data_IF_395694206198
#
_entry.id   IF_395694206198
#
_cell.length_a   1.000
_cell.length_b   1.000
_cell.length_c   1.000
_cell.angle_alpha   90.00
_cell.angle_beta   90.00
_cell.angle_gamma   90.00
#
_symmetry.space_group_name_H-M   'P 1'
#
loop_
_entity.id
_entity.type
_entity.pdbx_description
1 polymer ?
#
# COMPACT_ATOMS: atom_id res chain seq x y z
N UNK A 1 -61.70 44.27 -28.57
CA UNK A 1 -60.85 43.87 -27.40
C UNK A 1 -61.27 43.26 -26.17
N UNK A 2 -62.20 43.99 -25.33
CA UNK A 2 -62.77 43.32 -24.10
C UNK A 2 -63.49 41.97 -24.36
N UNK A 3 -63.39 41.69 -25.49
CA UNK A 3 -63.78 40.01 -25.47
C UNK A 3 -62.74 39.12 -25.88
N UNK A 4 -61.83 39.63 -26.12
CA UNK A 4 -60.23 38.84 -26.19
C UNK A 4 -58.83 39.04 -24.69
N UNK A 5 -59.68 39.80 -24.27
CA UNK A 5 -59.35 40.18 -22.60
C UNK A 5 -59.62 39.13 -21.84
N UNK A 6 -61.01 38.78 -22.34
CA UNK A 6 -61.83 37.58 -21.55
C UNK A 6 -61.35 36.15 -21.52
N UNK A 7 -61.47 36.03 -23.05
CA UNK A 7 -60.60 34.60 -23.24
C UNK A 7 -59.37 34.64 -22.88
N UNK A 8 -58.47 35.37 -22.88
CA UNK A 8 -57.22 35.55 -22.44
C UNK A 8 -56.83 35.33 -21.03
N UNK A 9 -58.22 36.05 -20.58
CA UNK A 9 -58.00 35.78 -18.50
C UNK A 9 -58.65 34.26 -18.51
N UNK A 10 -59.39 34.03 -19.14
CA UNK A 10 -59.89 32.15 -18.63
C UNK A 10 -58.79 31.09 -19.13
N UNK A 11 -58.25 31.53 -20.08
CA UNK A 11 -57.17 30.44 -20.83
C UNK A 11 -55.86 30.42 -19.63
N UNK A 12 -56.03 31.42 -18.93
CA UNK A 12 -54.86 32.16 -17.59
C UNK A 12 -55.36 31.20 -16.68
N UNK A 13 -56.41 31.11 -16.19
CA UNK A 13 -56.72 30.62 -14.89
C UNK A 13 -56.92 29.17 -15.17
N UNK A 14 -57.54 28.51 -16.12
CA UNK A 14 -56.64 26.74 -17.12
C UNK A 14 -55.57 26.38 -17.23
N UNK A 15 -54.62 27.21 -16.93
CA UNK A 15 -53.17 27.10 -17.06
C UNK A 15 -52.50 26.72 -15.70
N UNK A 16 -52.85 27.49 -14.38
CA UNK A 16 -52.28 27.25 -13.39
C UNK A 16 -53.35 26.34 -12.43
N UNK A 17 -54.21 25.15 -13.07
CA UNK A 17 -54.71 23.81 -12.26
C UNK A 17 -53.95 22.77 -12.62
N UNK A 18 -52.58 22.49 -13.46
CA UNK A 18 -51.72 21.19 -13.28
C UNK A 18 -51.27 21.02 -12.23
N UNK A 19 -51.23 21.21 -11.27
CA UNK A 19 -50.57 20.75 -10.16
C UNK A 19 -51.35 19.31 -9.84
N UNK A 20 -51.28 18.55 -10.78
CA UNK A 20 -51.62 16.79 -10.24
C UNK A 20 -51.26 16.32 -9.18
N UNK A 21 -51.83 16.97 -7.90
CA UNK A 21 -51.82 16.16 -6.79
C UNK A 21 -52.29 14.65 -7.31
N UNK A 22 -51.70 13.92 -7.11
CA UNK A 22 -52.74 12.20 -7.66
C UNK A 22 -53.88 12.14 -6.69
N UNK A 23 -54.61 12.62 -6.91
CA UNK A 23 -55.92 12.25 -6.52
C UNK A 23 -56.51 10.69 -6.49
N UNK A 24 -56.27 10.77 -5.28
CA UNK A 24 -56.51 9.00 -4.60
C UNK A 24 -57.86 8.32 -5.52
N UNK A 25 -57.88 7.83 -6.14
CA UNK A 25 -59.22 6.56 -6.98
C UNK A 25 -60.30 6.57 -6.22
N UNK A 26 -61.61 6.69 -7.04
CA UNK A 26 -62.95 6.34 -5.83
C UNK A 26 -62.52 4.60 -5.09
N UNK A 27 -61.93 4.39 -5.81
CA UNK A 27 -61.38 2.70 -5.14
C UNK A 27 -60.49 2.66 -3.94
N UNK A 28 -59.51 3.55 -3.95
CA UNK A 28 -58.55 4.12 -2.70
C UNK A 28 -58.91 4.77 -2.13
N UNK A 29 -59.50 5.33 -2.31
CA UNK A 29 -60.80 6.21 -1.06
C UNK A 29 -61.26 5.50 -0.37
N UNK A 30 -62.41 4.50 -0.66
CA UNK A 30 -62.85 3.38 -0.55
C UNK A 30 -62.68 2.77 0.67
N UNK A 31 -60.95 2.15 0.48
CA UNK A 31 -59.87 1.72 1.34
C UNK A 31 -59.47 1.60 2.38
N UNK A 32 -59.30 3.08 2.31
CA UNK A 32 -58.31 3.89 2.84
C UNK A 32 -59.61 4.94 3.85
N UNK A 33 -60.57 4.72 3.68
CA UNK A 33 -61.89 4.94 4.30
C UNK A 33 -62.03 3.56 5.38
N UNK A 34 -61.67 2.56 5.09
CA UNK A 34 -62.19 1.34 5.61
C UNK A 34 -60.86 0.93 6.60
N UNK A 35 -59.58 0.97 6.11
CA UNK A 35 -58.37 1.46 7.04
C UNK A 35 -58.44 1.97 8.32
N UNK A 36 -59.17 3.68 7.87
CA UNK A 36 -59.02 4.52 8.82
C UNK A 36 -60.12 4.61 9.89
N UNK A 37 -61.60 4.03 9.42
CA UNK A 37 -62.51 3.00 10.43
C UNK A 37 -62.40 1.62 11.40
N UNK A 38 -61.06 0.83 10.89
CA UNK A 38 -60.17 -0.13 11.30
C UNK A 38 -59.52 0.08 12.58
N UNK A 39 -58.18 1.33 12.09
CA UNK A 39 -57.19 1.86 12.86
C UNK A 39 -58.15 2.69 14.34
N UNK A 40 -59.70 3.11 13.41
CA UNK A 40 -60.39 3.67 15.06
C UNK A 40 -60.82 2.98 16.13
N UNK A 41 -61.17 1.43 15.45
CA UNK A 41 -61.27 0.65 16.60
C UNK A 41 -60.63 -0.19 17.21
N UNK A 42 -59.25 0.37 16.76
CA UNK A 42 -57.48 -0.81 17.53
C UNK A 42 -56.69 0.32 17.14
N UNK A 43 -56.58 1.40 18.57
CA UNK A 43 -55.77 2.67 18.79
C UNK A 43 -54.51 1.63 19.08
N UNK A 44 -54.13 0.91 19.87
CA UNK A 44 -53.03 -0.09 20.01
C UNK A 44 -52.24 -0.34 18.89
N UNK A 45 -52.89 -0.92 17.80
CA UNK A 45 -52.35 -1.33 16.41
C UNK A 45 -51.84 0.15 15.59
N UNK A 46 -52.49 1.07 15.71
CA UNK A 46 -52.36 2.66 15.02
C UNK A 46 -50.92 2.98 15.93
N UNK A 47 -50.73 2.87 17.29
CA UNK A 47 -49.85 3.13 18.21
C UNK A 47 -48.20 2.30 17.73
N UNK A 48 -48.61 1.19 17.50
CA UNK A 48 -47.58 -0.09 17.15
C UNK A 48 -47.13 0.70 15.61
N UNK A 49 -48.08 0.71 14.66
CA UNK A 49 -47.81 1.22 13.25
C UNK A 49 -46.96 2.45 12.81
N UNK A 50 -47.28 3.14 14.06
CA UNK A 50 -46.72 4.78 14.33
C UNK A 50 -44.99 4.80 14.83
N UNK A 51 -44.81 3.94 15.93
CA UNK A 51 -43.64 3.51 16.26
C UNK A 51 -42.85 3.11 15.52
N UNK A 52 -43.36 1.94 14.79
CA UNK A 52 -42.24 1.03 13.73
C UNK A 52 -42.39 1.42 12.67
N UNK A 53 -43.15 2.79 12.12
CA UNK A 53 -42.79 3.73 11.16
C UNK A 53 -41.62 4.77 11.20
N UNK A 54 -41.77 5.18 13.01
CA UNK A 54 -40.58 6.10 13.27
C UNK A 54 -39.36 5.55 13.23
N UNK A 55 -39.70 4.15 13.70
CA UNK A 55 -37.79 2.83 14.08
C UNK A 55 -37.40 3.01 12.67
N UNK A 56 -38.28 2.63 11.69
CA UNK A 56 -38.08 2.73 10.27
C UNK A 56 -37.58 4.07 9.68
N UNK A 57 -37.75 4.78 9.45
CA UNK A 57 -37.37 6.03 9.23
C UNK A 57 -36.03 6.20 9.65
N UNK A 58 -35.52 6.44 11.36
CA UNK A 58 -34.32 6.22 11.66
C UNK A 58 -33.58 5.50 11.19
N UNK A 59 -33.89 4.24 11.26
CA UNK A 59 -33.06 3.18 10.24
C UNK A 59 -32.55 3.28 8.60
N UNK A 60 -33.56 3.80 7.98
CA UNK A 60 -33.71 4.57 6.66
C UNK A 60 -32.47 5.78 6.35
N UNK A 61 -32.66 6.79 7.77
CA UNK A 61 -31.73 7.57 7.64
C UNK A 61 -30.31 7.43 7.91
N UNK A 62 -30.54 6.37 9.02
CA UNK A 62 -28.86 5.80 9.41
C UNK A 62 -27.94 5.20 8.51
N UNK A 63 -29.27 4.18 7.28
CA UNK A 63 -28.46 3.51 6.58
C UNK A 63 -28.27 4.45 5.31
N UNK A 64 -28.98 5.47 5.05
CA UNK A 64 -28.50 6.58 3.83
C UNK A 64 -27.41 7.11 4.52
N UNK A 65 -26.80 7.56 5.53
CA UNK A 65 -25.85 8.20 6.28
C UNK A 65 -24.66 7.20 5.60
N UNK A 66 -24.54 6.14 6.06
CA UNK A 66 -23.81 4.66 5.96
C UNK A 66 -23.44 4.84 4.74
N UNK A 67 -23.90 4.79 4.06
CA UNK A 67 -24.22 4.64 1.98
C UNK A 67 -23.38 5.96 1.95
N UNK A 68 -23.53 6.88 2.24
CA UNK A 68 -22.88 8.38 1.69
C UNK A 68 -21.65 8.18 2.39
N UNK A 69 -20.87 7.79 3.22
CA UNK A 69 -19.87 7.48 3.89
C UNK A 69 -19.17 6.52 3.00
N UNK A 70 -19.91 5.54 2.89
CA UNK A 70 -19.12 4.22 2.16
C UNK A 70 -18.27 4.92 0.82
N UNK A 71 -19.66 5.85 -0.04
CA UNK A 71 -19.19 6.06 -1.22
C UNK A 71 -18.25 7.01 -1.17
N UNK A 72 -17.81 8.09 -0.26
CA UNK A 72 -17.04 8.82 -0.05
C UNK A 72 -15.79 8.32 0.02
N UNK A 73 -15.47 7.05 0.83
CA UNK A 73 -14.48 6.02 1.37
C UNK A 73 -13.85 4.77 -0.15
N UNK A 74 -15.20 4.92 -1.00
CA UNK A 74 -14.49 4.37 -2.55
C UNK A 74 -13.92 5.52 -2.95
N UNK A 75 -14.68 6.59 -3.16
CA UNK A 75 -13.70 7.64 -3.64
C UNK A 75 -12.32 8.11 -3.32
N UNK A 76 -11.85 7.61 -1.99
CA UNK A 76 -10.94 8.22 -1.65
C UNK A 76 -10.09 7.19 -1.68
N UNK A 77 -10.30 5.81 -1.58
CA UNK A 77 -9.83 4.39 -2.51
C UNK A 77 -9.33 4.55 -4.00
N UNK A 78 -10.25 5.03 -4.70
CA UNK A 78 -10.01 5.13 -6.09
C UNK A 78 -9.25 5.94 -6.45
N UNK A 79 -9.09 7.69 -5.83
CA UNK A 79 -8.09 8.16 -6.04
C UNK A 79 -6.52 7.92 -5.61
N UNK A 80 -6.23 6.84 -4.42
CA UNK A 80 -5.56 6.45 -3.84
C UNK A 80 -4.89 4.95 -5.05
N UNK A 81 -5.71 4.51 -5.66
CA UNK A 81 -5.68 3.54 -6.51
C UNK A 81 -4.62 4.51 -8.16
N UNK A 82 -4.97 5.46 -8.46
CA UNK A 82 -4.60 6.46 -9.34
C UNK A 82 -3.32 6.81 -8.90
N UNK A 83 -3.09 7.52 -7.54
CA UNK A 83 -1.79 7.65 -7.31
C UNK A 83 -0.69 6.31 -7.38
N UNK A 84 -1.03 5.35 -6.80
CA UNK A 84 -0.17 4.57 -7.20
C UNK A 84 -0.04 3.65 -8.51
N UNK A 85 -1.08 3.88 -9.27
CA UNK A 85 -0.33 3.62 -11.01
C UNK A 85 0.11 4.29 -11.09
N UNK A 86 0.21 5.72 -10.89
CA UNK A 86 1.34 7.05 -11.70
C UNK A 86 2.59 6.44 -10.98
N UNK A 87 2.59 5.94 -9.71
CA UNK A 87 3.61 5.86 -9.00
C UNK A 87 4.84 4.85 -9.49
N UNK A 88 3.72 3.13 -9.81
CA UNK A 88 4.62 2.45 -10.49
C UNK A 88 4.78 2.39 -11.77
N UNK A 89 3.97 3.62 -13.03
CA UNK A 89 4.57 3.70 -14.12
C UNK A 89 6.00 4.68 -13.90
N UNK A 90 6.08 5.71 -12.99
CA UNK A 90 7.41 6.20 -12.87
C UNK A 90 8.36 5.49 -12.31
N UNK A 91 8.42 3.78 -11.35
CA UNK A 91 9.17 3.49 -10.68
C UNK A 91 9.61 2.39 -12.35
N UNK A 92 8.73 1.88 -13.21
CA UNK A 92 8.90 1.28 -14.11
C UNK A 92 9.80 2.21 -14.99
N UNK A 93 9.56 3.17 -15.21
CA UNK A 93 10.72 4.33 -15.98
C UNK A 93 11.77 4.62 -15.80
N UNK A 94 11.97 4.60 -14.44
CA UNK A 94 13.14 5.02 -13.16
C UNK A 94 13.72 3.73 -13.48
N UNK A 95 13.34 2.38 -13.43
CA UNK A 95 14.38 1.03 -13.54
C UNK A 95 14.69 1.02 -14.93
N UNK A 96 13.73 0.92 -16.13
CA UNK A 96 14.43 0.92 -16.94
C UNK A 96 15.63 2.36 -17.20
N UNK A 97 15.66 3.33 -17.46
CA UNK A 97 16.22 4.23 -17.38
C UNK A 97 17.79 3.97 -16.64
N UNK A 98 17.52 3.48 -15.45
CA UNK A 98 18.97 2.81 -14.44
C UNK A 98 19.38 1.86 -15.25
N UNK A 99 18.66 0.87 -15.94
CA UNK A 99 19.29 -0.61 -16.84
C UNK A 99 19.74 -0.31 -17.69
N UNK A 100 19.33 0.92 -18.67
CA UNK A 100 19.90 1.45 -19.69
C UNK A 100 21.28 1.73 -19.30
N UNK A 101 21.11 2.78 -18.09
CA UNK A 101 22.20 3.66 -18.05
C UNK A 101 23.65 2.14 -17.27
N UNK A 102 23.28 1.17 -16.38
CA UNK A 102 24.25 -0.02 -16.41
C UNK A 102 24.53 -0.85 -17.29
N UNK A 103 23.91 -0.61 -18.36
CA UNK A 103 23.78 -1.84 -19.53
C UNK A 103 25.64 -0.68 -20.54
N UNK A 104 24.82 0.75 -20.33
CA UNK A 104 25.89 1.31 -21.14
C UNK A 104 27.14 1.50 -20.44
N UNK A 105 27.31 1.57 -18.76
CA UNK A 105 28.67 1.52 -17.66
C UNK A 105 29.14 0.19 -18.18
N UNK A 106 28.46 -1.03 -18.46
CA UNK A 106 28.85 -2.58 -18.64
C UNK A 106 29.69 -2.63 -20.14
N UNK A 107 29.18 -1.92 -20.59
CA UNK A 107 30.02 -1.45 -22.39
C UNK A 107 31.76 -1.74 -22.00
N UNK A 108 32.07 -1.31 -21.57
CA UNK A 108 34.00 -1.69 -21.37
C UNK A 108 34.27 -2.77 -21.09
N UNK A 109 34.68 -3.41 -22.06
CA UNK A 109 35.37 -4.85 -21.74
C UNK A 109 35.87 -5.07 -21.04
N UNK A 110 35.95 -5.43 -19.34
CA UNK A 110 36.59 -6.33 -18.56
C UNK A 110 36.29 -7.81 -19.13
N UNK A 111 37.83 -8.35 -19.09
CA UNK A 111 37.72 -9.64 -18.72
C UNK A 111 37.55 -10.43 -18.29
N UNK A 112 37.28 -11.29 -18.38
CA UNK A 112 37.57 -12.91 -17.06
C UNK A 112 37.48 -12.61 -15.76
N UNK A 113 36.32 -13.35 -14.89
CA UNK A 113 36.63 -14.06 -13.59
C UNK A 113 35.37 -14.01 -12.95
N UNK A 114 34.83 -15.29 -12.73
CA UNK A 114 33.75 -15.28 -11.74
C UNK A 114 33.27 -14.74 -10.51
N UNK A 115 32.23 -14.13 -10.38
CA UNK A 115 31.90 -14.22 -9.07
C UNK A 115 31.05 -12.94 -8.64
N UNK A 116 29.71 -12.82 -8.78
CA UNK A 116 28.72 -12.07 -8.17
C UNK A 116 28.66 -10.39 -8.86
N UNK A 117 27.61 -9.75 -8.84
CA UNK A 117 27.53 -8.54 -9.17
C UNK A 117 28.18 -7.88 -7.96
N UNK A 118 29.56 -7.20 -8.52
CA UNK A 118 30.59 -6.26 -7.68
C UNK A 118 29.62 -5.01 -7.46
N UNK A 119 29.55 -4.70 -6.06
CA UNK A 119 29.26 -3.77 -5.59
C UNK A 119 30.05 -2.56 -5.88
N UNK A 120 30.60 -1.65 -5.64
CA UNK A 120 31.51 -0.46 -6.01
C UNK A 120 31.59 -0.20 -4.14
N UNK A 121 32.94 -0.26 -3.63
CA UNK A 121 32.66 0.22 -2.44
C UNK A 121 33.26 -0.86 -0.89
N UNK A 122 32.75 -0.47 0.14
CA UNK A 122 33.17 -1.38 0.84
C UNK A 122 31.67 -1.94 1.43
N UNK A 123 31.55 -3.19 1.78
CA UNK A 123 30.50 -4.12 2.04
C UNK A 123 30.95 -5.57 3.07
N UNK A 124 29.91 -4.73 4.21
CA UNK A 124 30.24 -5.49 5.33
C UNK A 124 29.62 -6.69 5.71
N UNK A 125 30.15 -8.27 5.36
CA UNK A 125 29.11 -9.27 5.30
C UNK A 125 29.34 -10.27 6.97
N UNK A 126 28.36 -11.03 7.61
CA UNK A 126 28.39 -11.54 8.70
C UNK A 126 28.84 -13.29 8.73
N UNK A 127 30.11 -13.63 8.78
CA UNK A 127 30.73 -14.72 8.57
C UNK A 127 30.05 -15.59 9.91
N UNK A 128 29.09 -16.90 10.07
CA UNK A 128 28.20 -17.34 11.09
C UNK A 128 28.95 -19.01 10.76
N UNK A 129 30.12 -18.96 10.19
CA UNK A 129 30.63 -20.25 10.46
C UNK A 129 31.58 -20.85 9.09
N UNK A 130 32.64 -21.60 9.31
CA UNK A 130 33.39 -22.51 8.41
C UNK A 130 33.22 -23.63 8.31
N UNK A 131 32.66 -24.57 7.70
CA UNK A 131 32.21 -25.98 7.71
C UNK A 131 33.35 -26.91 6.75
N UNK A 132 33.76 -28.17 7.34
CA UNK A 132 34.52 -29.17 5.96
C UNK A 132 33.55 -29.79 5.30
N UNK A 133 32.80 -30.45 6.05
CA UNK A 133 31.64 -31.65 5.48
C UNK A 133 30.24 -30.75 5.16
N UNK A 134 29.70 -30.13 4.98
CA UNK A 134 28.53 -29.44 4.45
C UNK A 134 28.82 -28.68 3.31
N UNK A 135 28.21 -29.04 2.15
CA UNK A 135 28.30 -28.47 1.00
C UNK A 135 27.26 -27.50 0.83
N UNK A 136 26.77 -26.39 1.34
CA UNK A 136 25.40 -25.55 0.97
C UNK A 136 25.55 -24.64 -0.32
N UNK A 137 26.78 -25.04 -1.46
CA UNK A 137 26.92 -24.41 -2.53
C UNK A 137 25.36 -23.82 -3.76
N UNK A 138 24.77 -24.98 -3.43
CA UNK A 138 23.15 -25.11 -4.44
C UNK A 138 22.44 -23.85 -3.18
N UNK A 139 22.64 -23.37 -2.10
CA UNK A 139 21.70 -22.51 -1.82
C UNK A 139 22.00 -20.64 -1.98
N UNK A 140 23.63 -20.79 -2.52
CA UNK A 140 24.06 -19.41 -2.46
C UNK A 140 23.23 -18.88 -4.00
N UNK A 141 23.23 -19.59 -4.67
CA UNK A 141 22.73 -19.03 -6.53
C UNK A 141 21.31 -17.96 -5.97
N UNK A 142 20.44 -18.96 -4.81
CA UNK A 142 19.34 -18.77 -4.92
C UNK A 142 19.14 -17.26 -4.26
N UNK A 143 20.33 -16.78 -3.10
CA UNK A 143 19.86 -15.67 -2.04
C UNK A 143 20.84 -14.95 -1.98
N UNK A 144 20.59 -13.80 -2.39
CA UNK A 144 21.23 -12.39 -2.21
C UNK A 144 22.22 -12.51 -0.96
N UNK A 145 21.41 -12.45 0.43
CA UNK A 145 21.60 -12.20 1.65
C UNK A 145 22.24 -13.53 2.03
N UNK A 146 22.45 -14.57 1.23
CA UNK A 146 23.19 -15.66 1.95
C UNK A 146 24.39 -16.17 1.05
N UNK A 147 26.05 -16.26 1.47
CA UNK A 147 26.83 -16.91 0.24
C UNK A 147 27.78 -17.46 1.16
N UNK A 148 28.77 -17.94 0.38
CA UNK A 148 30.07 -18.92 0.72
C UNK A 148 30.81 -18.80 0.01
N UNK A 149 32.14 -19.03 0.11
CA UNK A 149 33.55 -19.15 -0.17
C UNK A 149 33.75 -20.27 0.33
N UNK A 150 34.51 -21.09 -0.21
CA UNK A 150 35.50 -22.34 -0.59
C UNK A 150 37.25 -21.83 -0.26
N UNK A 151 37.54 -22.00 1.06
CA UNK A 151 38.86 -21.98 1.05
C UNK A 151 39.36 -22.41 2.01
N UNK A 152 40.94 -23.15 1.42
CA UNK A 152 41.64 -24.31 2.18
C UNK A 152 40.76 -26.09 2.18
N UNK A 153 39.73 -25.75 1.59
CA UNK A 153 38.78 -27.22 1.93
C UNK A 153 37.90 -27.14 2.92
N UNK A 154 37.43 -26.17 3.47
CA UNK A 154 36.51 -25.17 4.25
C UNK A 154 35.18 -24.26 3.56
N UNK A 155 34.19 -24.46 3.65
CA UNK A 155 33.16 -23.64 3.41
C UNK A 155 33.05 -22.34 4.23
N UNK A 156 33.03 -21.58 3.98
CA UNK A 156 33.11 -20.55 5.00
C UNK A 156 31.37 -19.43 4.22
N UNK A 157 30.81 -19.69 5.50
CA UNK A 157 29.54 -19.07 5.35
C UNK A 157 29.34 -17.89 6.13
N UNK A 158 28.70 -16.94 5.02
CA UNK A 158 28.25 -15.52 5.48
C UNK A 158 26.77 -15.26 5.34
N UNK A 159 26.53 -14.31 5.63
CA UNK A 159 25.06 -14.06 5.94
C UNK A 159 24.88 -12.38 6.13
N UNK A 160 23.85 -12.39 5.45
CA UNK A 160 23.74 -10.55 5.24
C UNK A 160 24.80 -9.90 4.25
N UNK A 161 24.42 -8.55 3.88
CA UNK A 161 25.38 -7.63 3.16
C UNK A 161 24.85 -6.36 3.53
N UNK A 162 26.18 -5.65 4.13
CA UNK A 162 25.60 -4.38 4.71
C UNK A 162 26.75 -3.45 4.23
N UNK A 163 26.15 -2.44 4.09
CA UNK A 163 26.89 -0.70 4.02
C UNK A 163 27.71 -0.18 5.22
N UNK A 164 26.86 -0.33 6.21
CA UNK A 164 27.03 0.35 7.50
C UNK A 164 27.97 -0.92 8.50
N UNK A 165 28.86 -0.68 9.28
CA UNK A 165 29.70 -1.15 10.24
C UNK A 165 28.96 -1.52 11.10
N UNK A 166 27.91 -0.38 11.85
CA UNK A 166 27.14 -0.61 12.84
C UNK A 166 25.76 -1.18 12.81
N UNK A 167 25.50 -1.41 11.47
CA UNK A 167 24.42 -2.40 11.01
C UNK A 167 25.10 -3.48 11.48
N UNK A 168 26.21 -4.21 10.36
CA UNK A 168 26.53 -5.20 10.36
C UNK A 168 26.86 -5.90 11.91
N UNK A 169 27.57 -4.93 13.23
CA UNK A 169 27.31 -4.91 14.17
C UNK A 169 26.30 -5.47 15.05
N UNK A 170 25.08 -5.15 15.14
CA UNK A 170 23.97 -5.15 15.54
C UNK A 170 23.35 -6.38 14.85
N UNK A 171 23.73 -6.94 13.78
CA UNK A 171 22.56 -8.52 13.03
C UNK A 171 23.99 -9.31 13.33
N UNK A 172 25.13 -8.86 13.53
CA UNK A 172 26.26 -9.68 14.34
C UNK A 172 25.73 -10.31 16.04
N UNK A 173 25.30 -9.53 16.70
CA UNK A 173 25.05 -9.42 17.59
C UNK A 173 23.72 -10.31 18.28
N UNK A 174 22.07 -10.15 16.84
CA UNK A 174 21.30 -11.07 17.28
C UNK A 174 21.70 -12.23 16.91
N UNK A 175 22.53 -12.58 16.13
CA UNK A 175 22.72 -14.25 15.53
C UNK A 175 23.63 -14.79 16.83
N UNK A 176 24.09 -14.09 17.80
CA UNK A 176 24.88 -14.90 18.78
C UNK A 176 24.07 -15.09 20.07
N UNK A 177 23.02 -14.45 19.76
CA UNK A 177 21.82 -14.08 21.59
C UNK A 177 21.06 -15.10 20.41
N UNK A 178 20.69 -15.92 19.05
CA UNK A 178 20.22 -17.04 18.55
C UNK A 178 21.02 -18.34 18.55
N UNK A 179 22.20 -17.98 19.25
CA UNK A 179 23.09 -19.59 19.15
C UNK A 179 24.24 -19.41 18.03
N UNK A 180 24.46 -18.49 17.69
CA UNK A 180 25.75 -18.26 16.23
C UNK A 180 26.75 -17.18 16.91
N UNK A 181 27.77 -18.43 17.99
CA UNK A 181 28.42 -17.42 19.22
C UNK A 181 29.43 -17.25 18.27
N UNK A 182 29.96 -18.07 16.75
CA UNK A 182 30.86 -17.86 16.63
C UNK A 182 30.54 -16.67 15.21
N UNK A 183 30.16 -15.87 15.15
CA UNK A 183 29.65 -14.95 14.27
C UNK A 183 31.00 -13.78 14.23
N UNK A 184 31.45 -13.67 13.39
CA UNK A 184 32.12 -12.32 12.58
C UNK A 184 31.84 -11.70 11.98
N UNK A 185 32.22 -10.08 11.49
CA UNK A 185 32.17 -9.24 10.62
C UNK A 185 33.20 -9.67 9.77
N UNK A 186 32.94 -9.47 8.54
CA UNK A 186 34.25 -9.40 7.64
C UNK A 186 34.17 -8.51 6.45
N UNK A 187 35.06 -7.67 6.32
CA UNK A 187 34.34 -6.43 5.23
C UNK A 187 35.72 -6.92 3.83
N UNK A 188 34.29 -6.70 3.04
CA UNK A 188 34.82 -6.54 1.71
C UNK A 188 34.74 -5.26 0.74
N UNK A 189 35.95 -5.09 0.55
CA UNK A 189 36.20 -3.62 -0.99
C UNK A 189 36.08 -4.60 -2.30
N UNK A 190 34.99 -4.12 -2.97
CA UNK A 190 35.08 -4.27 -4.28
C UNK A 190 35.14 -6.03 -4.68
N UNK A 191 34.62 -6.48 -3.88
CA UNK A 191 34.33 -7.75 -3.98
C UNK A 191 36.01 -8.71 -3.16
N UNK A 192 36.51 -7.91 -3.32
CA UNK A 192 37.71 -8.45 -2.07
C UNK A 192 37.85 -8.46 -0.56
N UNK A 193 37.81 -9.61 0.02
CA UNK A 193 37.91 -9.48 1.67
C UNK A 193 38.94 -8.58 1.94
N UNK A 194 38.73 -7.76 2.73
CA UNK A 194 40.25 -6.71 3.26
C UNK A 194 40.03 -7.23 5.00
N UNK A 195 41.49 -6.60 5.31
CA UNK A 195 40.99 -6.28 7.15
C UNK A 195 40.25 -5.57 7.44
N UNK A 196 39.39 -5.58 8.71
CA UNK A 196 38.90 -4.50 8.99
C UNK A 196 39.43 -3.47 9.46
N UNK A 197 40.06 -3.04 9.91
CA UNK A 197 41.31 -2.42 10.28
C UNK A 197 41.41 -1.38 9.20
N UNK A 198 42.03 -1.76 7.84
CA UNK A 198 42.00 -0.93 6.38
C UNK A 198 40.67 -0.20 6.05
N UNK A 199 39.22 -0.64 6.49
CA UNK A 199 38.64 -0.21 5.84
C UNK A 199 38.02 0.59 7.53
N UNK A 200 37.98 0.70 8.62
CA UNK A 200 37.91 1.84 9.68
C UNK A 200 38.31 2.67 9.39
N UNK A 201 39.24 2.92 9.18
CA UNK A 201 39.93 4.38 8.89
C UNK A 201 39.98 4.53 7.73
N UNK A 202 39.22 4.18 6.82
CA UNK A 202 38.64 5.07 5.40
C UNK A 202 37.23 5.30 5.69
N UNK A 203 36.42 4.89 6.62
CA UNK A 203 34.98 5.13 6.85
C UNK A 203 34.93 6.38 7.92
N UNK A 204 35.87 5.90 8.80
CA UNK A 204 36.32 7.01 9.89
C UNK A 204 37.13 8.31 9.36
N UNK A 205 37.74 8.68 8.44
CA UNK A 205 38.20 9.72 7.50
C UNK A 205 37.16 10.52 6.85
N UNK A 206 36.40 9.78 5.88
CA UNK A 206 35.23 10.28 5.31
C UNK A 206 34.14 11.12 6.04
N UNK A 207 33.63 10.48 7.01
CA UNK A 207 32.89 11.43 8.04
C UNK A 207 33.18 12.40 9.15
N UNK A 208 34.74 12.62 8.75
CA UNK A 208 35.13 13.63 10.00
C UNK A 208 35.89 14.80 8.56
N UNK A 209 35.19 15.32 7.31
CA UNK A 209 35.85 15.96 6.36
C UNK A 209 34.65 17.02 5.88
N UNK A 210 33.23 16.30 6.55
CA UNK A 210 32.30 17.47 5.92
C UNK A 210 31.96 18.58 6.66
N UNK A 211 32.72 18.85 7.79
CA UNK A 211 32.18 20.12 8.79
C UNK A 211 33.72 21.27 8.97
N UNK A 212 34.08 21.52 8.18
CA UNK A 212 35.10 22.77 7.94
C UNK A 212 35.37 22.94 6.55
N UNK A 213 34.37 23.58 5.39
CA UNK A 213 34.65 25.01 5.41
C UNK A 213 33.83 26.31 4.69
#
# INVERSE_FOLDING_TARGET
>A
MKKLTAILTLAMIMAFSVNSFAQLSKAEMKEWKKKAKEYAKNPEQMKQLVEENQSLQGQVTSLKTENTAMQSRMSDKDAKISELQDDLTKLRGDLSSAKAELRDMKSQPAASSSEGPIMDGVVFKVQIGAFRNKDLSKYFENNENFSGENEDGMQKITLGQFRDYWEADTFKKYLREMGVKDAWIVPYKDGVRVPIKDVLEGVIADDGAADSE
#
